data_IF_886782317373
#
_entry.id   IF_886782317373
#
_cell.length_a   1.000
_cell.length_b   1.000
_cell.length_c   1.000
_cell.angle_alpha   90.00
_cell.angle_beta   90.00
_cell.angle_gamma   90.00
#
_symmetry.space_group_name_H-M   'P 1'
#
loop_
_entity.id
_entity.type
_entity.pdbx_description
1 polymer ?
#
# COMPACT_ATOMS: atom_id res chain seq x y z
N UNK A 1 -17.22 -43.55 -0.73
CA UNK A 1 -18.40 -42.08 -0.99
C UNK A 1 -18.26 -41.38 0.31
N UNK A 2 -17.83 -41.56 1.42
CA UNK A 2 -17.86 -40.40 2.68
C UNK A 2 -16.57 -39.59 2.73
N UNK A 3 -15.31 -40.24 2.15
CA UNK A 3 -14.38 -39.93 2.30
C UNK A 3 -13.65 -38.25 1.31
N UNK A 4 -14.17 -38.63 0.42
CA UNK A 4 -13.84 -37.23 -0.23
C UNK A 4 -14.36 -35.55 -0.18
N UNK A 5 -15.68 -36.08 0.32
CA UNK A 5 -16.67 -34.67 0.69
C UNK A 5 -16.28 -34.28 2.10
N UNK A 6 -15.81 -35.25 3.10
CA UNK A 6 -14.77 -34.45 4.60
C UNK A 6 -13.95 -33.97 4.35
N UNK A 7 -13.07 -34.47 3.28
CA UNK A 7 -11.67 -34.09 3.08
C UNK A 7 -11.61 -32.60 2.37
N UNK A 8 -12.83 -32.57 1.55
CA UNK A 8 -12.46 -30.79 0.91
C UNK A 8 -13.31 -29.90 1.55
N UNK A 9 -14.52 -30.45 2.62
CA UNK A 9 -14.51 -29.30 3.68
C UNK A 9 -13.59 -29.33 4.17
N UNK A 10 -12.42 -30.07 5.33
CA UNK A 10 -11.18 -29.80 5.46
C UNK A 10 -10.23 -28.81 4.84
N UNK A 11 -9.48 -28.91 3.72
CA UNK A 11 -9.12 -28.17 2.52
C UNK A 11 -9.76 -26.62 2.70
N UNK A 12 -10.93 -26.57 2.71
CA UNK A 12 -12.09 -25.50 2.70
C UNK A 12 -11.47 -24.47 4.07
N UNK A 13 -11.67 -25.29 5.12
CA UNK A 13 -11.09 -24.54 6.40
C UNK A 13 -10.23 -24.15 6.25
N UNK A 14 -9.07 -24.79 6.45
CA UNK A 14 -7.72 -24.33 5.77
C UNK A 14 -7.73 -23.02 5.40
N UNK A 15 -8.39 -23.35 3.73
CA UNK A 15 -8.37 -22.26 3.26
C UNK A 15 -8.75 -20.73 3.74
N UNK A 16 -10.16 -20.68 4.34
CA UNK A 16 -10.33 -19.93 5.18
C UNK A 16 -9.17 -19.04 5.96
N UNK A 17 -8.91 -20.13 7.08
CA UNK A 17 -8.12 -19.44 8.02
C UNK A 17 -6.89 -18.94 7.59
N UNK A 18 -6.00 -19.52 6.14
CA UNK A 18 -4.97 -18.78 5.67
C UNK A 18 -5.80 -17.31 5.06
N UNK A 19 -6.92 -17.18 4.49
CA UNK A 19 -7.38 -16.15 3.95
C UNK A 19 -7.48 -14.88 5.13
N UNK A 20 -8.11 -15.33 6.25
CA UNK A 20 -8.55 -14.47 7.26
C UNK A 20 -6.89 -14.26 8.21
N UNK A 21 -5.78 -14.97 8.06
CA UNK A 21 -4.43 -14.51 8.44
C UNK A 21 -3.88 -13.38 7.19
N UNK A 22 -4.23 -13.76 6.24
CA UNK A 22 -3.80 -13.13 4.96
C UNK A 22 -4.51 -11.15 4.80
N UNK A 23 -5.49 -11.33 4.90
CA UNK A 23 -6.37 -10.06 5.16
C UNK A 23 -6.01 -9.26 6.22
N UNK A 24 -6.21 -9.87 7.52
CA UNK A 24 -5.31 -9.42 8.47
C UNK A 24 -3.96 -8.48 8.46
N UNK A 25 -3.00 -9.17 7.65
CA UNK A 25 -1.78 -8.14 7.46
C UNK A 25 -2.25 -7.21 6.17
N UNK A 26 -3.11 -7.55 5.33
CA UNK A 26 -3.58 -6.30 4.07
C UNK A 26 -3.99 -5.09 4.94
N UNK A 27 -4.97 -5.66 6.03
CA UNK A 27 -5.32 -4.10 6.88
C UNK A 27 -4.18 -3.68 8.00
N UNK A 28 -3.12 -4.62 8.15
CA UNK A 28 -1.86 -3.89 8.73
C UNK A 28 -1.14 -3.20 7.76
N UNK A 29 -0.90 -3.21 6.77
CA UNK A 29 -0.52 -2.78 5.42
C UNK A 29 -0.87 -1.32 5.01
N UNK A 30 -1.97 -1.45 5.32
CA UNK A 30 -2.83 0.13 5.06
C UNK A 30 -3.03 1.00 6.03
N UNK A 31 -2.54 0.67 7.49
CA UNK A 31 -2.27 1.30 8.67
C UNK A 31 -0.80 1.91 8.46
N UNK A 32 -0.20 0.85 7.81
CA UNK A 32 1.50 1.64 7.69
C UNK A 32 1.37 2.83 6.50
N UNK A 33 0.79 2.51 5.21
CA UNK A 33 0.26 3.56 4.28
C UNK A 33 -0.27 4.82 5.44
N UNK A 34 -1.23 4.33 5.93
CA UNK A 34 -2.01 5.66 6.28
C UNK A 34 -1.00 6.81 7.30
N UNK A 35 0.29 5.77 8.05
CA UNK A 35 0.46 6.15 8.80
C UNK A 35 2.11 7.20 7.90
N UNK A 36 2.53 6.55 6.55
CA UNK A 36 3.05 7.22 5.91
C UNK A 36 2.75 8.35 5.47
N UNK A 37 1.96 8.78 4.97
CA UNK A 37 1.10 9.70 4.16
C UNK A 37 0.80 10.79 5.46
N UNK A 38 0.83 10.54 7.25
CA UNK A 38 1.20 11.84 8.06
C UNK A 38 2.52 12.11 8.28
N UNK A 39 3.75 10.77 8.13
CA UNK A 39 5.08 11.48 8.06
C UNK A 39 5.53 12.07 6.86
N UNK A 40 4.84 12.19 5.29
CA UNK A 40 5.42 12.55 4.24
C UNK A 40 4.18 14.15 4.29
N UNK A 41 3.44 14.45 4.85
CA UNK A 41 2.79 16.00 4.82
C UNK A 41 3.26 16.28 6.43
N UNK A 42 4.41 15.89 7.07
CA UNK A 42 5.01 16.50 8.17
C UNK A 42 6.16 16.88 7.53
N UNK A 43 6.77 15.95 6.42
CA UNK A 43 8.26 16.18 5.77
C UNK A 43 7.76 17.56 4.96
N UNK A 44 6.90 17.54 4.44
CA UNK A 44 6.15 19.15 2.99
C UNK A 44 5.96 19.84 4.37
N UNK A 45 5.60 20.17 4.90
CA UNK A 45 5.39 21.50 5.93
C UNK A 45 6.76 21.84 6.72
N UNK A 46 7.56 20.98 6.74
CA UNK A 46 9.13 21.20 7.45
C UNK A 46 9.90 21.06 6.59
N UNK A 47 9.55 21.21 4.86
CA UNK A 47 10.68 21.84 4.27
C UNK A 47 10.29 22.80 3.33
N UNK A 48 8.88 23.37 3.30
CA UNK A 48 8.79 24.27 2.63
C UNK A 48 9.21 25.34 4.12
N UNK A 49 8.88 24.90 5.39
CA UNK A 49 9.09 26.01 6.93
C UNK A 49 11.38 26.78 6.43
N UNK A 50 12.13 25.10 5.90
CA UNK A 50 13.17 25.56 6.09
C UNK A 50 13.34 26.29 4.65
N UNK A 51 12.69 26.48 3.62
CA UNK A 51 12.92 26.87 2.57
C UNK A 51 12.46 28.68 2.72
N UNK A 52 11.69 28.74 3.67
CA UNK A 52 11.64 30.24 3.74
C UNK A 52 13.26 30.75 3.71
N UNK A 53 13.32 32.58 3.04
CA UNK A 53 14.24 32.79 3.54
C UNK A 53 13.86 33.43 4.61
N UNK A 54 15.37 33.50 5.10
CA UNK A 54 15.18 34.37 6.52
C UNK A 54 15.06 36.22 6.22
N UNK A 55 14.38 36.29 7.06
CA UNK A 55 14.40 37.98 7.35
C UNK A 55 15.44 38.67 7.52
N UNK A 56 16.02 39.37 6.06
CA UNK A 56 16.71 40.62 6.46
C UNK A 56 16.26 41.54 7.30
N UNK A 57 17.09 41.25 8.66
CA UNK A 57 17.00 42.31 9.57
C UNK A 57 18.13 43.18 9.29
N UNK A 58 19.05 43.47 8.59
CA UNK A 58 20.14 44.49 7.99
C UNK A 58 19.54 45.85 7.42
N UNK A 59 18.24 45.25 6.57
CA UNK A 59 17.41 46.20 5.92
C UNK A 59 16.96 47.34 6.86
N UNK A 60 17.17 48.70 6.35
CA UNK A 60 17.11 49.74 6.81
C UNK A 60 15.41 50.32 6.93
N UNK A 61 14.78 49.76 5.69
CA UNK A 61 13.57 49.96 4.99
C UNK A 61 12.72 49.25 5.78
N UNK A 62 13.16 47.75 6.06
CA UNK A 62 12.65 46.91 6.96
C UNK A 62 12.35 47.40 8.62
N UNK A 63 13.58 47.74 9.10
CA UNK A 63 13.74 48.08 10.58
C UNK A 63 12.73 49.29 10.43
N UNK A 64 12.40 50.47 9.90
CA UNK A 64 11.56 51.74 9.55
C UNK A 64 10.57 51.03 9.79
N UNK A 65 10.04 49.80 9.09
CA UNK A 65 8.63 49.53 8.51
C UNK A 65 7.80 49.43 9.98
N UNK A 66 9.23 48.08 10.66
CA UNK A 66 8.61 47.45 12.06
C UNK A 66 8.57 48.47 13.23
N UNK A 67 9.71 49.51 12.95
CA UNK A 67 9.33 50.50 14.03
C UNK A 67 8.42 51.40 13.60
N UNK A 68 7.90 51.81 12.95
CA UNK A 68 6.30 52.89 12.58
C UNK A 68 5.24 52.19 12.63
N UNK A 69 5.47 50.88 12.78
CA UNK A 69 3.90 49.98 12.95
C UNK A 69 4.06 48.93 14.12
N UNK A 70 4.59 48.94 15.09
CA UNK A 70 4.96 47.88 16.25
C UNK A 70 3.40 48.04 16.39
N UNK A 71 2.53 47.26 16.08
CA UNK A 71 1.51 46.30 16.18
C UNK A 71 1.68 44.79 16.71
N UNK A 72 0.83 44.28 17.36
CA UNK A 72 0.74 42.85 18.00
C UNK A 72 0.88 42.29 16.77
N UNK A 73 -0.84 42.15 15.98
CA UNK A 73 -0.65 41.60 14.34
C UNK A 73 0.71 41.85 13.99
N UNK A 74 1.05 43.13 13.50
CA UNK A 74 2.07 43.27 12.35
C UNK A 74 3.65 42.10 12.57
N UNK A 75 3.84 42.06 14.58
CA UNK A 75 4.62 41.23 14.57
C UNK A 75 4.67 39.86 14.77
N UNK A 76 3.05 39.44 14.77
CA UNK A 76 2.51 38.33 14.69
C UNK A 76 2.90 37.88 13.31
N UNK A 77 2.70 38.18 12.16
CA UNK A 77 2.74 38.29 10.77
C UNK A 77 4.02 38.07 10.20
N UNK A 78 4.79 38.65 10.83
CA UNK A 78 6.27 38.43 10.80
C UNK A 78 6.84 37.13 11.24
N UNK A 79 6.67 37.27 12.52
CA UNK A 79 7.14 35.46 13.21
C UNK A 79 5.90 34.46 12.07
N UNK A 80 5.29 34.59 11.69
CA UNK A 80 4.39 33.57 11.08
C UNK A 80 5.19 33.26 9.92
N UNK A 81 5.52 34.33 8.80
CA UNK A 81 6.44 34.54 7.75
C UNK A 81 7.74 34.00 7.56
N UNK A 82 8.37 34.41 8.95
CA UNK A 82 10.19 34.51 8.80
C UNK A 82 10.84 32.88 10.28
N UNK A 83 11.96 32.43 9.27
CA UNK A 83 12.16 31.53 10.53
C UNK A 83 13.34 32.46 10.78
N UNK A 84 13.29 31.86 12.41
CA UNK A 84 14.05 32.44 13.66
C UNK A 84 15.30 31.25 13.56
N UNK A 85 16.53 31.92 13.68
CA UNK A 85 17.79 30.94 13.72
C UNK A 85 18.21 29.63 14.47
N UNK A 86 16.85 29.57 15.73
CA UNK A 86 16.80 27.72 16.38
C UNK A 86 15.55 27.09 15.58
N UNK A 87 14.78 27.58 14.56
CA UNK A 87 14.04 27.33 13.85
C UNK A 87 14.44 26.36 12.54
N UNK A 88 14.99 26.85 12.19
CA UNK A 88 16.27 25.67 11.17
C UNK A 88 16.62 24.59 11.59
N UNK A 89 17.19 24.81 12.85
CA UNK A 89 17.76 23.81 13.51
C UNK A 89 16.72 22.63 13.87
N UNK A 90 15.39 23.13 14.56
CA UNK A 90 14.22 21.99 14.87
C UNK A 90 13.77 21.77 13.96
N UNK A 91 13.78 22.41 12.37
CA UNK A 91 13.23 21.58 11.48
C UNK A 91 13.71 20.87 11.27
N UNK A 92 15.27 21.35 10.61
CA UNK A 92 15.89 20.00 10.30
C UNK A 92 15.73 18.91 11.22
N UNK A 93 15.65 18.82 12.07
CA UNK A 93 15.69 17.38 13.12
C UNK A 93 14.08 16.80 12.86
N UNK A 94 13.22 17.59 13.29
CA UNK A 94 11.42 17.18 12.66
C UNK A 94 11.79 16.57 11.22
N UNK A 95 12.45 17.24 10.07
CA UNK A 95 12.68 16.33 8.54
C UNK A 95 13.63 14.97 8.97
N UNK A 96 14.44 15.24 9.34
CA UNK A 96 15.10 13.67 10.05
C UNK A 96 14.16 12.66 10.62
N UNK A 97 14.08 13.41 12.02
CA UNK A 97 13.00 12.40 12.14
C UNK A 97 11.57 11.88 11.19
N UNK A 98 11.26 12.31 10.25
CA UNK A 98 9.78 12.48 9.17
C UNK A 98 10.59 11.34 8.83
N UNK A 99 12.05 11.26 7.91
CA UNK A 99 12.36 10.76 7.02
C UNK A 99 13.25 9.33 8.28
N UNK A 100 13.70 9.07 9.19
CA UNK A 100 13.64 7.64 10.07
C UNK A 100 12.03 7.47 10.09
N UNK A 101 11.08 7.86 10.36
CA UNK A 101 9.83 7.22 10.91
C UNK A 101 9.28 6.78 9.23
N UNK A 102 9.34 7.77 8.07
CA UNK A 102 8.79 6.94 6.82
C UNK A 102 9.87 5.33 6.70
N UNK A 103 11.18 5.39 6.98
CA UNK A 103 11.91 4.30 6.55
C UNK A 103 12.03 3.03 7.04
N UNK A 104 11.51 3.13 8.41
CA UNK A 104 10.64 2.63 9.26
C UNK A 104 9.45 1.70 9.10
N UNK A 105 8.68 2.51 8.70
CA UNK A 105 7.67 2.31 7.97
C UNK A 105 7.49 1.36 6.69
N UNK A 106 8.40 1.61 5.69
CA UNK A 106 9.11 0.96 4.71
C UNK A 106 9.69 -0.37 5.00
N UNK A 107 10.56 -0.63 5.78
CA UNK A 107 11.48 -1.92 6.47
C UNK A 107 9.66 -2.88 6.98
N UNK A 108 8.84 -1.98 8.01
CA UNK A 108 7.60 -2.66 8.40
C UNK A 108 6.85 -2.98 6.83
N UNK A 109 6.59 -2.28 6.02
CA UNK A 109 5.96 -3.48 4.73
C UNK A 109 6.97 -4.40 3.69
N UNK A 110 7.50 -4.28 4.19
CA UNK A 110 8.88 -4.96 3.51
C UNK A 110 8.61 -6.70 4.16
N UNK A 111 8.75 -6.64 6.06
CA UNK A 111 7.92 -7.42 6.63
C UNK A 111 6.79 -7.91 6.50
N UNK A 112 5.58 -6.93 6.30
CA UNK A 112 4.68 -7.80 5.96
C UNK A 112 4.38 -8.48 4.17
N UNK A 113 5.30 -7.82 3.55
CA UNK A 113 5.01 -8.41 2.18
C UNK A 113 5.93 -10.31 1.88
N UNK A 114 7.11 -9.94 3.01
CA UNK A 114 7.62 -11.18 3.26
C UNK A 114 6.10 -12.21 3.95
N UNK A 115 5.52 -11.68 4.92
CA UNK A 115 4.15 -12.96 5.39
C UNK A 115 3.52 -13.15 4.56
N UNK A 116 2.50 -11.77 3.34
CA UNK A 116 1.83 -11.95 2.65
C UNK A 116 2.33 -13.33 1.80
N UNK A 117 3.69 -13.20 1.49
CA UNK A 117 4.84 -13.97 0.37
C UNK A 117 3.74 -15.66 0.67
N UNK A 118 4.61 -15.70 2.32
CA UNK A 118 4.41 -17.14 3.23
C UNK A 118 3.11 -17.87 2.58
N UNK A 119 2.32 -16.66 3.14
CA UNK A 119 0.31 -16.85 2.95
C UNK A 119 0.04 -17.32 1.38
N UNK A 120 0.94 -16.88 0.45
CA UNK A 120 0.52 -16.83 -1.01
C UNK A 120 1.04 -18.04 -0.86
N UNK A 121 2.49 -18.54 -0.68
CA UNK A 121 2.94 -20.16 -0.95
C UNK A 121 1.77 -21.08 -0.32
N UNK A 122 1.60 -20.96 1.26
CA UNK A 122 0.35 -21.90 1.68
C UNK A 122 -0.85 -22.28 1.50
N UNK A 123 -1.73 -20.76 0.36
CA UNK A 123 -2.89 -21.08 -0.55
C UNK A 123 -2.71 -22.33 -1.75
N UNK A 124 -1.07 -21.59 -2.22
CA UNK A 124 -0.85 -22.81 -3.24
C UNK A 124 -0.77 -23.98 -2.63
N UNK A 125 -0.16 -24.08 -1.62
CA UNK A 125 -0.17 -26.18 -1.19
C UNK A 125 -1.54 -26.12 -0.86
N UNK A 126 -1.93 -25.80 -0.53
CA UNK A 126 -3.35 -26.05 -0.32
C UNK A 126 -4.42 -26.28 -1.50
N UNK A 127 -4.47 -25.13 -2.38
CA UNK A 127 -4.85 -25.78 -4.24
C UNK A 127 -4.22 -26.85 -4.12
N UNK A 128 -3.46 -26.90 -4.48
CA UNK A 128 -2.57 -28.36 -5.51
C UNK A 128 -2.78 -29.82 -4.27
N UNK A 129 -3.34 -29.90 -2.80
CA UNK A 129 -3.37 -30.60 -2.38
C UNK A 129 -4.73 -31.10 -2.87
N UNK A 130 -6.01 -30.16 -3.03
CA UNK A 130 -7.52 -30.57 -3.23
C UNK A 130 -7.36 -31.05 -5.30
N UNK A 131 -6.62 -30.22 -6.12
CA UNK A 131 -6.05 -30.79 -7.27
C UNK A 131 -5.46 -32.09 -7.59
N UNK A 132 -4.97 -32.61 -6.62
CA UNK A 132 -4.15 -33.59 -6.93
C UNK A 132 -4.96 -35.35 -6.27
N UNK A 133 -6.36 -34.82 -5.98
CA UNK A 133 -7.05 -36.15 -5.20
C UNK A 133 -7.97 -35.86 -6.52
N UNK A 134 -8.24 -35.05 -8.03
CA UNK A 134 -9.09 -34.89 -8.64
C UNK A 134 -8.42 -35.61 -9.83
N UNK A 135 -7.13 -36.00 -10.12
CA UNK A 135 -6.79 -36.95 -11.21
C UNK A 135 -6.52 -38.38 -10.18
N UNK A 136 -6.94 -39.70 -10.26
CA UNK A 136 -7.15 -41.01 -10.19
C UNK A 136 -6.16 -41.13 -11.38
N UNK A 137 -5.18 -41.78 -11.25
CA UNK A 137 -3.84 -42.10 -12.25
C UNK A 137 -4.34 -42.23 -13.85
N UNK A 138 -3.97 -41.22 -14.95
CA UNK A 138 -4.31 -41.71 -15.84
C UNK A 138 -3.46 -42.05 -16.75
N UNK A 139 -3.10 -42.95 -16.56
CA UNK A 139 -1.98 -43.97 -17.84
C UNK A 139 -2.64 -43.30 -19.25
N UNK A 140 -2.81 -42.74 -19.47
CA UNK A 140 -3.11 -42.32 -20.81
C UNK A 140 -2.86 -41.17 -22.01
N UNK A 141 -2.44 -41.38 -22.90
CA UNK A 141 -1.61 -40.56 -23.89
C UNK A 141 -1.48 -39.04 -24.07
N UNK A 142 -1.16 -37.79 -22.78
CA UNK A 142 -0.74 -36.96 -23.02
C UNK A 142 -0.91 -36.17 -24.47
N UNK A 143 -0.94 -36.91 -25.41
CA UNK A 143 -1.26 -36.05 -26.77
C UNK A 143 -2.65 -35.56 -27.20
N UNK A 144 -4.04 -36.47 -26.80
CA UNK A 144 -5.04 -36.61 -27.44
C UNK A 144 -6.02 -35.63 -26.76
N UNK A 145 -5.21 -35.01 -25.52
CA UNK A 145 -6.38 -34.21 -24.54
C UNK A 145 -6.01 -32.41 -25.06
N UNK A 146 -5.03 -32.39 -25.72
CA UNK A 146 -4.89 -31.28 -26.15
C UNK A 146 -5.36 -30.51 -27.62
N UNK A 147 -5.75 -31.72 -28.24
CA UNK A 147 -6.60 -31.10 -29.46
C UNK A 147 -8.32 -30.82 -29.21
N UNK A 148 -8.41 -31.63 -28.15
CA UNK A 148 -10.02 -30.90 -27.68
C UNK A 148 -9.91 -29.71 -27.09
N UNK A 149 -9.02 -29.15 -26.03
CA UNK A 149 -9.41 -28.13 -25.59
C UNK A 149 -8.85 -26.41 -26.55
N UNK A 150 -8.34 -26.80 -27.29
CA UNK A 150 -8.34 -25.87 -28.86
C UNK A 150 -9.58 -25.71 -29.43
N UNK A 151 -11.08 -26.25 -29.66
CA UNK A 151 -11.92 -26.03 -30.43
C UNK A 151 -12.97 -25.71 -29.34
N UNK A 152 -13.03 -25.05 -28.28
CA UNK A 152 -14.23 -24.54 -27.17
C UNK A 152 -14.20 -23.26 -27.09
N UNK A 153 -13.53 -22.29 -28.16
CA UNK A 153 -13.53 -21.23 -28.04
C UNK A 153 -14.57 -20.47 -29.42
N UNK A 154 -15.70 -20.90 -28.85
CA UNK A 154 -16.64 -20.05 -29.53
C UNK A 154 -18.00 -20.60 -29.31
N UNK A 155 -19.05 -20.13 -27.97
CA UNK A 155 -19.94 -19.29 -27.43
C UNK A 155 -20.55 -18.44 -26.48
N UNK A 156 -20.67 -17.01 -26.69
CA UNK A 156 -21.32 -16.12 -26.48
C UNK A 156 -22.03 -16.46 -25.12
N UNK A 157 -21.73 -15.81 -23.79
CA UNK A 157 -22.43 -14.89 -23.22
C UNK A 157 -23.96 -15.71 -22.42
N UNK A 158 -23.76 -16.08 -21.07
CA UNK A 158 -24.66 -15.87 -20.36
C UNK A 158 -24.12 -15.29 -18.99
N UNK A 159 -24.60 -14.45 -18.90
CA UNK A 159 -24.90 -13.79 -17.45
C UNK A 159 -25.64 -14.48 -16.45
N UNK A 160 -24.80 -15.31 -15.36
CA UNK A 160 -25.54 -16.01 -14.18
C UNK A 160 -24.57 -15.59 -12.78
N UNK A 161 -25.39 -14.47 -12.10
CA UNK A 161 -25.24 -14.14 -10.73
C UNK A 161 -25.25 -15.41 -10.04
N UNK A 162 -24.48 -15.66 -9.90
CA UNK A 162 -24.08 -16.81 -8.66
C UNK A 162 -23.76 -16.77 -7.63
N UNK A 163 -24.48 -16.23 -6.46
CA UNK A 163 -24.94 -16.14 -5.09
C UNK A 163 -24.00 -17.37 -4.64
N UNK A 164 -23.13 -17.71 -5.05
CA UNK A 164 -22.28 -18.79 -4.62
C UNK A 164 -21.29 -18.54 -3.30
N UNK A 165 -21.08 -19.63 -2.10
CA UNK A 165 -19.72 -19.38 -1.54
C UNK A 165 -18.59 -19.43 -2.33
N UNK A 166 -17.23 -18.23 -1.96
CA UNK A 166 -16.39 -18.67 -2.87
C UNK A 166 -16.07 -20.01 -2.95
N UNK A 167 -15.26 -20.46 -3.85
CA UNK A 167 -14.33 -21.84 -4.25
C UNK A 167 -13.15 -21.50 -3.51
N UNK A 168 -11.97 -23.00 -3.46
CA UNK A 168 -10.72 -22.33 -3.52
C UNK A 168 -10.13 -21.66 -4.34
N UNK A 169 -10.27 -21.74 -5.21
CA UNK A 169 -9.45 -21.27 -6.47
C UNK A 169 -10.24 -19.43 -7.03
N UNK A 170 -11.38 -19.19 -6.43
CA UNK A 170 -11.66 -18.00 -6.36
C UNK A 170 -10.81 -17.38 -5.01
N UNK A 171 -10.77 -17.73 -4.26
CA UNK A 171 -10.04 -17.39 -2.70
C UNK A 171 -8.23 -17.39 -3.32
N UNK A 172 -7.54 -18.68 -3.75
CA UNK A 172 -6.55 -17.90 -4.41
C UNK A 172 -6.29 -17.16 -4.94
N UNK A 173 -7.05 -17.18 -6.32
CA UNK A 173 -7.24 -15.61 -7.45
C UNK A 173 -7.09 -14.66 -6.58
N UNK A 174 -8.12 -14.34 -5.77
CA UNK A 174 -8.10 -12.83 -4.57
C UNK A 174 -7.14 -13.17 -4.18
N UNK A 175 -6.16 -13.67 -3.33
CA UNK A 175 -5.32 -13.48 -2.88
C UNK A 175 -3.46 -13.10 -3.22
N UNK A 176 -3.61 -13.95 -4.57
CA UNK A 176 -2.58 -13.45 -5.95
C UNK A 176 -2.77 -12.08 -6.09
N UNK A 177 -4.37 -11.59 -6.59
CA UNK A 177 -4.11 -9.96 -6.77
C UNK A 177 -3.44 -9.28 -5.88
N UNK A 178 -4.59 -9.01 -4.82
CA UNK A 178 -4.21 -8.28 -3.60
C UNK A 178 -2.69 -8.38 -3.17
N UNK A 179 -1.59 -9.35 -3.42
CA UNK A 179 -0.27 -9.46 -3.37
C UNK A 179 0.42 -8.91 -4.13
N UNK A 180 -0.12 -9.00 -5.39
CA UNK A 180 0.24 -8.20 -6.72
C UNK A 180 0.66 -6.48 -6.48
N UNK A 181 -1.04 -6.43 -5.89
CA UNK A 181 -1.30 -4.94 -5.73
C UNK A 181 -0.30 -4.01 -4.70
N UNK A 182 -0.28 -4.71 -3.34
CA UNK A 182 0.20 -4.51 -2.65
C UNK A 182 1.65 -4.64 -2.52
N UNK A 183 2.61 -5.43 -3.45
CA UNK A 183 3.82 -5.30 -4.19
C UNK A 183 4.18 -4.36 -4.54
N UNK A 184 3.68 -3.64 -5.58
CA UNK A 184 3.20 -2.86 -6.53
C UNK A 184 3.77 -1.79 -5.49
N UNK A 185 2.66 -1.55 -4.74
CA UNK A 185 2.22 -0.32 -3.92
C UNK A 185 3.24 -0.01 -2.81
N UNK A 186 4.06 -0.75 -2.51
CA UNK A 186 5.42 -1.29 -1.62
C UNK A 186 6.53 -0.76 -2.41
N UNK A 187 6.86 -0.98 -3.29
CA UNK A 187 8.14 -0.90 -4.18
C UNK A 187 8.34 0.79 -4.44
N UNK A 188 6.53 1.64 -5.43
CA UNK A 188 6.36 3.30 -5.28
C UNK A 188 6.92 3.82 -4.00
N UNK A 189 6.27 3.55 -2.50
CA UNK A 189 6.28 3.92 -1.28
C UNK A 189 7.97 4.19 -1.22
N UNK A 190 8.56 2.74 -1.06
CA UNK A 190 10.16 2.30 -1.17
C UNK A 190 10.83 3.54 -2.07
N UNK A 191 10.46 4.11 -3.29
CA UNK A 191 11.06 4.59 -4.43
C UNK A 191 10.89 6.42 -3.84
N UNK A 192 9.10 6.71 -3.34
CA UNK A 192 9.04 7.75 -2.77
C UNK A 192 9.90 8.46 -1.68
N UNK A 193 10.28 7.50 -0.95
CA UNK A 193 10.90 7.66 0.84
C UNK A 193 12.56 7.91 0.05
N UNK A 194 13.17 6.60 -0.74
CA UNK A 194 14.35 6.70 -1.34
C UNK A 194 14.82 8.21 -2.18
N UNK A 195 13.58 8.66 -2.90
CA UNK A 195 13.40 9.94 -3.99
C UNK A 195 13.85 11.58 -2.57
N UNK A 196 13.41 11.32 -1.04
CA UNK A 196 13.21 12.39 -0.54
C UNK A 196 14.28 13.06 -0.40
N UNK A 197 14.72 14.31 -0.17
CA UNK A 197 15.81 15.06 0.23
C UNK A 197 15.80 16.68 -0.27
N UNK A 198 16.70 17.62 0.79
CA UNK A 198 16.23 18.95 0.71
C UNK A 198 16.21 19.71 -0.11
N UNK A 199 16.12 19.25 -1.66
CA UNK A 199 16.16 19.87 -2.85
C UNK A 199 15.15 19.43 -3.45
N UNK A 200 14.32 18.47 -3.10
CA UNK A 200 13.48 18.14 -3.92
C UNK A 200 12.52 19.35 -3.94
N UNK A 201 11.78 19.38 -5.66
CA UNK A 201 10.81 20.70 -5.88
C UNK A 201 9.55 20.44 -5.21
N UNK A 202 9.14 21.67 -4.84
CA UNK A 202 7.56 21.54 -3.99
C UNK A 202 6.49 21.19 -5.07
N UNK A 203 6.56 20.64 -6.23
CA UNK A 203 5.94 19.80 -6.84
C UNK A 203 5.86 19.09 -7.37
N UNK A 204 7.39 18.18 -6.84
CA UNK A 204 8.06 16.81 -6.48
C UNK A 204 6.98 16.32 -6.05
N UNK A 205 7.04 17.17 -4.92
CA UNK A 205 6.82 16.66 -3.58
C UNK A 205 5.25 16.20 -3.25
N UNK A 206 4.56 17.00 -3.83
CA UNK A 206 3.07 17.22 -3.81
C UNK A 206 2.44 15.99 -4.42
N UNK A 207 3.28 15.80 -5.79
CA UNK A 207 3.70 14.94 -6.33
C UNK A 207 3.42 13.50 -5.63
N UNK A 208 4.65 13.25 -5.09
CA UNK A 208 4.34 11.84 -3.90
C UNK A 208 3.59 11.60 -3.31
N UNK A 209 3.36 12.69 -2.29
CA UNK A 209 2.18 13.15 -1.22
C UNK A 209 0.70 12.59 -2.00
N UNK A 210 0.59 13.13 -3.23
CA UNK A 210 -0.44 12.27 -3.74
C UNK A 210 -0.52 10.74 -4.05
N UNK A 211 0.47 10.60 -4.64
CA UNK A 211 0.71 9.69 -4.79
C UNK A 211 0.60 8.15 -3.71
N UNK A 212 1.29 8.64 -2.82
CA UNK A 212 1.21 7.95 -1.57
C UNK A 212 -0.37 7.79 -0.98
N UNK A 213 -1.12 9.29 -1.05
CA UNK A 213 -2.11 9.01 -0.25
C UNK A 213 -3.53 8.26 -1.51
N UNK A 214 -3.37 8.29 -2.56
CA UNK A 214 -4.48 7.93 -3.86
C UNK A 214 -4.05 6.19 -3.93
N UNK A 215 -3.10 5.72 -3.53
CA UNK A 215 -2.46 3.96 -3.61
C UNK A 215 -2.48 3.97 -5.49
N UNK A 216 -2.15 4.65 -6.12
CA UNK A 216 -2.63 3.99 -7.83
C UNK A 216 -2.39 2.95 -7.84
N UNK A 217 -1.91 1.72 -7.31
CA UNK A 217 -1.61 0.22 -7.68
C UNK A 217 -2.63 -0.42 -6.83
N UNK A 218 -3.30 -0.21 -6.19
CA UNK A 218 -4.74 -0.10 -5.20
C UNK A 218 -6.29 -0.03 -6.07
N UNK A 219 -6.71 -1.17 -5.94
CA UNK A 219 -7.99 -1.36 -6.87
C UNK A 219 -8.67 -1.46 -5.56
N UNK A 220 -9.71 -0.62 -5.30
CA UNK A 220 -10.67 -0.30 -3.73
C UNK A 220 -11.71 -1.55 -4.48
N UNK A 221 -12.19 -1.42 -5.66
CA UNK A 221 -13.37 -2.71 -5.93
C UNK A 221 -13.40 -4.13 -5.35
N UNK A 222 -12.01 -4.20 -5.85
CA UNK A 222 -10.91 -5.76 -5.64
C UNK A 222 -10.76 -6.04 -4.37
N UNK A 223 -10.63 -4.92 -3.59
CA UNK A 223 -10.16 -5.19 -2.07
C UNK A 223 -11.80 -4.88 -1.49
N UNK A 224 -12.32 -4.16 -1.69
CA UNK A 224 -13.82 -4.13 -1.12
C UNK A 224 -14.70 -5.50 -1.48
N UNK A 225 -14.43 -6.34 -2.31
CA UNK A 225 -14.92 -7.68 -3.08
C UNK A 225 -14.03 -8.38 -2.08
N UNK A 226 -12.57 -8.49 -2.39
CA UNK A 226 -12.13 -9.24 -0.95
C UNK A 226 -12.62 -9.49 0.48
N UNK A 227 -12.89 -8.40 1.05
CA UNK A 227 -13.34 -8.07 2.40
C UNK A 227 -14.85 -8.99 2.40
N UNK A 228 -15.17 -8.96 0.89
CA UNK A 228 -17.02 -9.38 1.44
C UNK A 228 -16.84 -10.95 1.43
N UNK A 229 -15.25 -11.81 1.39
CA UNK A 229 -15.06 -13.19 1.05
C UNK A 229 -15.10 -14.09 2.24
N UNK A 230 -14.75 -12.90 3.44
CA UNK A 230 -14.40 -13.09 5.02
C UNK A 230 -16.02 -13.11 5.72
N UNK A 231 -16.41 -14.27 6.27
CA UNK A 231 -17.83 -14.96 6.77
C UNK A 231 -17.89 -14.13 8.35
#
# INVERSE_FOLDING_TARGET
MGTDNERSDSEMEKMLLIYKSFMARVAKSDEVAAAGSRFLASFQQGLELVRRPALDRSSILLKNIIKANETERLTSYFNAGCIHANDGSQNLTKLRTCVLGLQSLVNTAKTILIELEGLLEDVIRVVEAANEYLLPSQDEDINDRLMREVTIANKEETASSVSGRPELTDYATMVGIIYSMIKQDSVMQEKIVSALNLKLSSGELETYCTMWSLRPFIDDEIMHRAWSFIP
#
